data_IF_017758782387
#
_entry.id   IF_017758782387
#
_cell.length_a   1.000
_cell.length_b   1.000
_cell.length_c   1.000
_cell.angle_alpha   90.00
_cell.angle_beta   90.00
_cell.angle_gamma   90.00
#
_symmetry.space_group_name_H-M   'P 1'
#
loop_
_entity.id
_entity.type
_entity.pdbx_description
1 polymer ?
#
# COMPACT_ATOMS: atom_id res chain seq x y z
N UNK A 1 4.84 9.81 8.22
CA UNK A 1 3.32 10.09 8.66
C UNK A 1 2.76 9.30 8.70
N UNK A 2 2.37 8.62 9.60
CA UNK A 2 1.39 7.58 9.64
C UNK A 2 -0.22 7.87 9.37
N UNK A 3 -1.03 7.82 8.57
CA UNK A 3 -2.69 7.81 9.52
C UNK A 3 -2.95 6.73 9.72
N UNK A 4 -3.79 7.16 10.81
CA UNK A 4 -4.36 6.23 11.58
C UNK A 4 -5.73 6.24 11.49
N UNK A 5 -6.33 6.88 10.37
CA UNK A 5 -7.90 6.66 10.04
C UNK A 5 -8.20 5.15 9.47
N UNK A 6 -9.38 4.97 10.02
CA UNK A 6 -9.87 3.61 9.49
C UNK A 6 -11.24 3.70 9.03
N UNK A 7 -11.43 4.70 7.80
CA UNK A 7 -12.77 4.62 7.60
C UNK A 7 -13.95 3.41 7.23
N UNK A 8 -15.18 3.68 8.02
CA UNK A 8 -15.69 2.00 7.97
C UNK A 8 -17.33 2.56 7.66
N UNK A 9 -17.70 2.33 6.13
CA UNK A 9 -19.30 2.47 5.81
C UNK A 9 -20.20 1.59 5.55
N UNK A 10 -21.15 1.92 5.65
CA UNK A 10 -21.77 0.61 4.65
C UNK A 10 -22.90 1.67 3.45
N UNK A 11 -22.60 0.27 2.58
CA UNK A 11 -23.49 0.41 1.13
C UNK A 11 -24.72 1.21 1.17
N UNK A 12 -24.81 2.58 0.23
CA UNK A 12 -26.03 3.23 0.56
C UNK A 12 -25.93 4.69 1.66
N UNK A 13 -24.47 4.74 2.08
CA UNK A 13 -24.14 6.01 3.02
C UNK A 13 -23.82 6.88 1.96
N UNK A 14 -23.50 8.23 2.69
CA UNK A 14 -23.11 9.30 2.00
C UNK A 14 -21.73 9.33 3.01
N UNK A 15 -20.31 9.30 2.28
CA UNK A 15 -19.16 9.52 2.98
C UNK A 15 -19.32 10.92 3.34
N UNK A 16 -19.01 11.95 4.49
CA UNK A 16 -18.22 13.47 4.07
C UNK A 16 -17.26 12.75 5.36
N UNK A 17 -16.06 13.09 4.47
CA UNK A 17 -14.51 13.03 5.03
C UNK A 17 -13.53 14.46 5.29
N UNK A 18 -13.79 15.21 6.18
CA UNK A 18 -12.85 16.17 6.61
C UNK A 18 -11.30 15.53 6.23
N UNK A 19 -10.35 15.93 5.64
CA UNK A 19 -9.08 16.09 6.00
C UNK A 19 -8.35 17.24 5.63
N UNK A 20 -7.89 17.06 7.17
CA UNK A 20 -6.49 18.55 7.76
C UNK A 20 -5.51 17.97 7.40
N UNK A 21 -4.79 18.90 6.72
CA UNK A 21 -3.17 18.89 5.97
C UNK A 21 -2.65 19.75 6.73
N UNK A 22 -2.03 18.93 8.07
CA UNK A 22 -0.58 19.18 9.16
C UNK A 22 0.59 19.74 8.65
N UNK A 23 0.46 18.80 7.44
CA UNK A 23 2.37 19.17 6.30
C UNK A 23 2.44 20.42 6.01
N UNK A 24 3.76 20.70 6.14
CA UNK A 24 4.00 21.99 5.75
C UNK A 24 4.22 21.84 3.80
N UNK A 25 3.71 20.85 3.18
CA UNK A 25 3.64 20.69 2.01
C UNK A 25 2.03 20.42 1.65
N UNK A 26 2.05 20.55 -0.01
CA UNK A 26 0.35 20.11 0.21
C UNK A 26 0.09 18.37 -0.57
N UNK A 27 -0.93 18.37 -0.24
CA UNK A 27 -1.40 17.03 -0.09
C UNK A 27 -2.86 16.38 -0.75
N UNK A 28 -3.06 15.60 -1.17
CA UNK A 28 -4.55 15.17 -1.70
C UNK A 28 -4.75 13.56 -0.97
N UNK A 29 -5.62 13.26 -0.76
CA UNK A 29 -6.19 11.78 -0.63
C UNK A 29 -7.15 11.03 -2.06
N UNK A 30 -6.53 9.97 -2.60
CA UNK A 30 -7.31 9.24 -3.38
C UNK A 30 -7.64 8.08 -2.56
N UNK A 31 -9.01 7.84 -3.17
CA UNK A 31 -9.82 6.37 -2.61
C UNK A 31 -10.36 5.64 -3.64
N UNK A 32 -8.96 4.60 -3.49
CA UNK A 32 -8.47 3.66 -4.94
C UNK A 32 -9.91 2.46 -4.63
N UNK A 33 -10.03 2.12 -5.79
CA UNK A 33 -11.05 1.49 -5.99
C UNK A 33 -12.42 2.06 -5.74
N UNK A 34 -12.70 3.18 -5.63
CA UNK A 34 -14.55 3.39 -5.30
C UNK A 34 -14.87 3.89 -6.62
N UNK A 35 -16.23 4.21 -6.73
CA UNK A 35 -16.91 4.57 -8.25
C UNK A 35 -17.52 5.58 -7.02
N UNK A 36 -17.07 6.72 -7.78
CA UNK A 36 -17.30 8.37 -6.92
C UNK A 36 -17.29 9.19 -7.78
N UNK A 37 -18.10 10.18 -8.06
CA UNK A 37 -17.94 11.30 -8.42
C UNK A 37 -16.36 11.77 -9.05
N UNK A 38 -16.02 12.29 -10.52
CA UNK A 38 -14.62 12.60 -10.59
C UNK A 38 -13.94 13.96 -9.86
N UNK A 39 -14.66 14.83 -8.92
CA UNK A 39 -14.54 16.49 -8.53
C UNK A 39 -14.13 15.07 -6.98
N UNK A 40 -14.16 14.08 -6.59
CA UNK A 40 -14.08 13.73 -5.33
C UNK A 40 -12.66 12.87 -5.46
N UNK A 41 -12.57 12.31 -6.46
CA UNK A 41 -11.45 11.17 -6.70
C UNK A 41 -10.01 11.80 -6.15
N UNK A 42 -9.96 12.94 -5.70
CA UNK A 42 -8.38 13.56 -5.12
C UNK A 42 -7.08 13.09 -5.91
N UNK A 43 -7.34 13.23 -7.38
CA UNK A 43 -6.21 13.47 -8.02
C UNK A 43 -5.50 14.87 -8.52
N UNK A 44 -4.83 15.09 -7.83
CA UNK A 44 -4.31 16.63 -7.88
C UNK A 44 -3.69 17.05 -9.40
N UNK A 45 -4.48 18.30 -9.38
CA UNK A 45 -4.66 19.60 -10.71
C UNK A 45 -5.26 18.25 -11.92
N UNK A 46 -6.28 17.17 -11.77
CA UNK A 46 -6.89 16.84 -12.75
C UNK A 46 -8.10 16.87 -11.75
N UNK A 47 -8.37 16.32 -10.83
CA UNK A 47 -9.73 16.13 -10.46
C UNK A 47 -10.13 17.54 -9.12
N UNK A 48 -9.40 17.61 -9.07
CA UNK A 48 -9.21 19.16 -7.50
C UNK A 48 -8.06 19.56 -7.83
N UNK A 49 -7.96 20.55 -6.92
CA UNK A 49 -7.01 21.40 -6.77
C UNK A 49 -5.88 20.74 -5.07
N UNK A 50 -4.86 20.16 -5.00
CA UNK A 50 -4.30 20.18 -3.95
C UNK A 50 -4.42 20.46 -2.86
N UNK A 51 -4.41 19.94 -1.34
CA UNK A 51 -4.88 20.53 -0.06
C UNK A 51 -3.86 21.43 0.16
N UNK A 52 -3.68 22.58 0.19
CA UNK A 52 -2.54 23.33 0.62
C UNK A 52 -2.16 23.40 2.32
N UNK A 53 -1.11 23.38 2.58
CA UNK A 53 -0.58 23.09 3.71
C UNK A 53 -1.44 24.18 4.64
N UNK A 54 -2.33 23.55 5.79
CA UNK A 54 -2.63 23.46 7.14
C UNK A 54 -4.59 24.74 7.32
N UNK A 55 -4.35 23.30 5.92
CA UNK A 55 -5.63 23.96 5.10
C UNK A 55 -6.71 22.43 5.29
N UNK A 56 -7.56 22.88 5.45
CA UNK A 56 -8.72 21.27 5.60
C UNK A 56 -9.62 21.32 4.22
N UNK A 57 -9.73 19.96 3.81
CA UNK A 57 -10.55 20.35 2.59
C UNK A 57 -11.75 18.74 3.07
N UNK A 58 -13.44 19.20 2.21
CA UNK A 58 -14.20 17.88 2.76
C UNK A 58 -14.32 17.40 1.75
N UNK A 59 -14.30 15.80 1.62
CA UNK A 59 -14.35 15.26 0.50
C UNK A 59 -16.31 14.29 0.81
N UNK A 60 -16.89 14.86 -0.22
CA UNK A 60 -18.37 14.25 0.02
C UNK A 60 -18.81 13.44 -1.21
N UNK A 61 -19.30 12.02 -1.40
CA UNK A 61 -19.55 11.05 -2.19
C UNK A 61 -20.34 10.31 -1.42
N UNK A 62 -21.27 9.82 -2.58
CA UNK A 62 -22.42 9.06 -2.46
C UNK A 62 -21.44 7.27 -2.41
N UNK A 63 -21.29 6.47 -0.94
CA UNK A 63 -20.84 5.01 -0.98
C UNK A 63 -22.20 4.09 -1.96
N UNK A 64 -21.76 3.75 -3.08
CA UNK A 64 -22.62 3.10 -4.12
C UNK A 64 -22.68 1.44 -3.59
N UNK A 65 -20.99 0.86 -3.56
CA UNK A 65 -20.50 -0.53 -3.44
C UNK A 65 -20.52 -0.78 -2.07
N UNK A 66 -19.60 -2.10 -2.34
CA UNK A 66 -19.05 -2.85 -0.66
C UNK A 66 -17.94 -3.52 -1.10
N UNK A 67 -17.16 -3.38 0.01
CA UNK A 67 -15.90 -4.10 -0.30
C UNK A 67 -15.07 -3.90 0.40
N UNK A 68 -13.45 -4.13 0.70
CA UNK A 68 -11.89 -3.91 0.65
C UNK A 68 -11.57 -3.11 -0.29
N UNK A 69 -11.33 -1.58 0.39
CA UNK A 69 -10.58 -0.80 -0.06
C UNK A 69 -9.55 -0.15 0.75
N UNK A 70 -8.88 0.82 0.01
CA UNK A 70 -7.98 2.01 0.89
C UNK A 70 -7.76 3.06 -0.05
N UNK A 71 -7.28 3.90 1.15
CA UNK A 71 -6.60 5.52 0.27
C UNK A 71 -5.25 5.46 0.44
N UNK A 72 -4.92 6.21 -0.18
CA UNK A 72 -3.73 7.38 0.04
C UNK A 72 -3.15 8.73 -0.59
N UNK A 73 -2.51 8.97 -0.65
CA UNK A 73 -1.80 10.09 -1.21
C UNK A 73 -1.29 10.09 -2.45
N UNK A 74 -1.98 10.88 -3.01
CA UNK A 74 -1.72 10.98 -4.59
C UNK A 74 -0.83 12.52 -5.38
N UNK A 75 0.32 12.61 -3.58
CA UNK A 75 0.88 13.96 -4.07
C UNK A 75 2.36 13.47 -3.75
N UNK A 76 3.08 13.93 -4.69
CA UNK A 76 4.40 13.48 -4.80
C UNK A 76 4.70 11.87 -4.54
N UNK A 77 5.26 11.53 -3.29
CA UNK A 77 6.36 10.17 -3.02
C UNK A 77 5.62 10.39 -1.22
N UNK A 78 4.48 11.04 -1.22
CA UNK A 78 4.15 10.70 0.67
C UNK A 78 3.33 8.90 0.79
N UNK A 79 2.75 8.72 -0.44
CA UNK A 79 2.45 7.43 -0.08
C UNK A 79 3.81 6.25 -0.28
N UNK A 80 4.59 6.41 -0.44
CA UNK A 80 5.58 5.43 -0.23
C UNK A 80 6.63 5.76 1.14
N UNK A 81 5.92 6.64 1.87
CA UNK A 81 6.07 7.49 3.23
C UNK A 81 4.92 6.87 4.11
N UNK A 82 4.49 6.16 3.71
CA UNK A 82 3.21 5.61 4.92
C UNK A 82 1.70 6.21 5.05
N UNK A 83 1.64 7.46 3.75
CA UNK A 83 0.28 7.94 3.73
C UNK A 83 -0.53 7.46 2.74
N UNK A 84 -1.26 6.19 3.45
CA UNK A 84 -2.43 5.36 3.41
C UNK A 84 -2.76 4.63 3.96
N UNK A 85 -4.36 3.79 3.87
CA UNK A 85 -5.13 3.34 5.06
C UNK A 85 -6.15 2.45 4.47
N UNK A 86 -6.61 1.17 5.26
CA UNK A 86 -7.80 0.75 4.81
C UNK A 86 -9.01 1.29 4.63
N UNK A 87 -9.84 1.39 3.37
CA UNK A 87 -11.08 1.92 3.55
C UNK A 87 -12.10 0.66 3.74
N UNK A 88 -13.05 0.62 4.14
CA UNK A 88 -14.13 -1.07 4.88
C UNK A 88 -15.49 -0.01 4.34
N UNK A 89 -15.88 -0.72 3.04
CA UNK A 89 -17.38 -0.71 3.32
C UNK A 89 -18.43 -1.68 3.52
N UNK A 90 -18.92 -1.89 4.29
CA UNK A 90 -19.99 -3.02 4.40
C UNK A 90 -21.31 -3.58 4.02
N UNK A 91 -21.38 -4.58 3.16
CA UNK A 91 -22.53 -5.04 2.72
C UNK A 91 -23.69 -4.50 3.72
N UNK A 92 -24.73 -3.91 3.31
CA UNK A 92 -25.81 -3.94 3.87
C UNK A 92 -26.79 -5.44 4.06
N UNK A 93 -27.38 -5.24 5.07
CA UNK A 93 -28.08 -6.50 5.74
C UNK A 93 -29.41 -7.07 4.99
N UNK A 94 -30.08 -6.20 4.08
CA UNK A 94 -31.24 -5.73 2.99
C UNK A 94 -30.87 -6.21 1.49
N UNK A 95 -29.03 -6.49 1.50
CA UNK A 95 -28.93 -6.83 0.24
C UNK A 95 -29.42 -8.55 -0.36
N UNK A 96 -29.64 -8.57 -0.93
CA UNK A 96 -29.91 -10.02 -1.72
C UNK A 96 -29.02 -11.05 -1.79
N UNK A 97 -27.90 -10.60 -2.06
CA UNK A 97 -26.08 -11.67 -1.74
C UNK A 97 -25.57 -11.33 -0.48
N UNK A 98 -26.21 -10.93 0.55
CA UNK A 98 -25.45 -10.97 2.11
C UNK A 98 -26.10 -12.57 2.43
N UNK A 99 -24.19 -12.97 3.05
CA UNK A 99 -24.21 -14.14 3.39
C UNK A 99 -23.97 -14.16 4.89
N UNK A 100 -25.16 -14.32 5.42
CA UNK A 100 -25.17 -14.56 7.41
C UNK A 100 -24.02 -15.32 7.33
N UNK A 101 -23.68 -15.37 8.66
CA UNK A 101 -22.33 -15.85 9.28
C UNK A 101 -21.06 -15.52 8.35
N UNK A 102 -21.39 -14.97 6.79
CA UNK A 102 -19.89 -14.47 6.37
C UNK A 102 -19.70 -12.77 6.50
N UNK A 103 -20.89 -12.11 6.36
CA UNK A 103 -20.82 -11.12 5.86
C UNK A 103 -21.27 -9.88 6.79
N UNK A 104 -21.75 -10.60 8.00
CA UNK A 104 -21.75 -10.06 9.50
C UNK A 104 -20.89 -10.84 10.48
N UNK A 105 -19.61 -11.28 10.21
CA UNK A 105 -18.26 -11.86 10.94
C UNK A 105 -17.44 -10.35 11.48
N UNK A 106 -17.17 -10.59 12.79
CA UNK A 106 -16.25 -9.71 13.01
C UNK A 106 -14.83 -9.52 11.91
N UNK A 107 -14.67 -7.92 11.54
CA UNK A 107 -14.01 -7.53 10.03
C UNK A 107 -13.11 -6.54 10.99
N UNK A 108 -11.73 -7.36 10.12
CA UNK A 108 -10.12 -7.42 10.89
C UNK A 108 -9.68 -6.41 9.23
N UNK A 109 -9.94 -5.32 9.55
CA UNK A 109 -8.82 -4.11 8.69
C UNK A 109 -6.99 -4.83 8.36
N UNK A 110 -6.83 -5.32 7.17
CA UNK A 110 -5.30 -5.76 7.13
C UNK A 110 -4.62 -5.08 6.41
N UNK A 111 -3.76 -3.86 6.02
CA UNK A 111 -3.20 -3.53 5.25
C UNK A 111 -1.87 -3.75 5.38
N UNK A 112 -0.99 -4.36 4.09
CA UNK A 112 0.36 -5.30 3.98
C UNK A 112 1.42 -3.67 3.11
N UNK A 113 2.22 -3.79 3.86
CA UNK A 113 2.93 -2.55 3.18
C UNK A 113 4.60 -3.18 2.95
N UNK A 114 5.42 -2.30 2.68
CA UNK A 114 6.80 -2.29 3.04
C UNK A 114 7.61 -0.95 3.18
N UNK A 115 8.42 -1.32 3.68
CA UNK A 115 9.04 0.25 4.18
C UNK A 115 10.64 -0.57 3.65
N UNK A 116 11.49 1.07 3.40
CA UNK A 116 12.65 1.03 3.00
C UNK A 116 13.16 2.68 3.69
N UNK A 117 14.37 2.37 4.71
CA UNK A 117 15.19 3.81 5.13
C UNK A 117 15.91 4.47 4.30
N UNK A 118 15.73 4.34 2.76
CA UNK A 118 16.07 5.19 2.07
C UNK A 118 15.12 6.40 1.81
N UNK A 119 15.59 7.43 1.60
CA UNK A 119 14.66 8.81 1.64
C UNK A 119 14.04 8.66 -0.24
N UNK A 120 13.02 8.61 -0.16
CA UNK A 120 12.06 8.70 -1.14
C UNK A 120 12.88 9.19 -2.52
N UNK A 121 12.78 10.39 -2.79
CA UNK A 121 13.77 10.98 -3.90
C UNK A 121 15.17 10.03 -3.91
N UNK A 122 15.84 9.54 -2.81
CA UNK A 122 16.80 8.69 -3.30
C UNK A 122 16.71 7.50 -4.23
N UNK A 123 15.47 6.76 -3.48
CA UNK A 123 15.45 5.70 -4.47
C UNK A 123 14.95 5.99 -5.57
N UNK A 124 13.75 6.98 -5.98
CA UNK A 124 13.39 7.13 -7.21
C UNK A 124 14.67 7.52 -8.11
N UNK A 125 15.31 7.94 -7.65
CA UNK A 125 16.80 8.52 -8.78
C UNK A 125 17.42 7.38 -8.71
N UNK A 126 17.80 5.61 -7.96
CA UNK A 126 17.79 4.99 -8.14
C UNK A 126 17.39 3.98 -9.22
N UNK A 127 16.02 4.20 -8.92
CA UNK A 127 15.47 3.86 -10.23
C UNK A 127 15.43 4.43 -11.68
N UNK A 128 15.77 5.59 -11.50
CA UNK A 128 16.07 6.09 -12.87
C UNK A 128 17.31 5.80 -13.45
N UNK A 129 18.51 5.59 -12.87
CA UNK A 129 19.82 5.40 -12.75
C UNK A 129 20.02 3.73 -13.32
N UNK A 130 18.73 3.26 -13.18
CA UNK A 130 19.14 1.59 -13.99
C UNK A 130 20.06 1.23 -12.94
N UNK A 131 20.31 1.57 -11.64
CA UNK A 131 21.30 0.65 -10.17
C UNK A 131 21.03 -0.56 -9.97
N UNK A 132 21.95 -1.44 -10.54
CA UNK A 132 21.95 -3.01 -9.67
C UNK A 132 22.38 -2.62 -8.17
N UNK A 133 22.18 -1.79 -7.45
CA UNK A 133 22.14 -1.63 -6.25
C UNK A 133 21.42 -2.55 -5.81
N UNK A 134 19.79 -2.62 -5.75
CA UNK A 134 18.72 -3.32 -5.10
C UNK A 134 19.41 -4.63 -5.41
N UNK A 135 19.53 -5.03 -6.89
CA UNK A 135 19.76 -6.42 -7.01
C UNK A 135 20.98 -6.85 -6.22
N UNK A 136 22.00 -6.23 -5.70
CA UNK A 136 22.85 -6.71 -5.29
C UNK A 136 22.72 -6.47 -3.59
N UNK A 137 21.63 -5.97 -3.33
CA UNK A 137 21.18 -6.03 -1.77
C UNK A 137 20.48 -7.46 -1.61
N UNK A 138 19.60 -7.56 -2.33
CA UNK A 138 18.81 -8.85 -2.61
C UNK A 138 19.68 -10.19 -3.06
N UNK A 139 21.04 -10.05 -3.08
CA UNK A 139 22.03 -11.13 -3.88
C UNK A 139 21.39 -11.65 -5.05
N UNK A 140 20.80 -11.06 -5.51
CA UNK A 140 20.53 -11.28 -6.95
C UNK A 140 21.24 -11.31 -8.16
N UNK A 141 22.21 -10.33 -7.97
CA UNK A 141 23.62 -9.86 -8.41
C UNK A 141 24.88 -10.23 -8.10
N UNK A 142 25.29 -10.27 -8.60
CA UNK A 142 27.34 -9.95 -7.84
C UNK A 142 27.44 -8.55 -8.17
N UNK A 143 28.37 -8.35 -7.04
CA UNK A 143 29.41 -6.51 -6.89
C UNK A 143 30.76 -6.95 -7.70
N UNK A 144 31.11 -5.53 -8.51
CA UNK A 144 32.09 -5.69 -8.90
C UNK A 144 33.36 -6.33 -7.77
N UNK A 145 33.19 -5.70 -6.39
CA UNK A 145 34.07 -5.57 -5.49
C UNK A 145 33.75 -7.52 -5.45
N UNK A 146 33.03 -7.82 -5.27
CA UNK A 146 33.02 -9.61 -5.18
C UNK A 146 33.67 -10.41 -6.32
N UNK A 147 33.34 -9.80 -7.57
CA UNK A 147 33.44 -10.69 -8.86
C UNK A 147 35.64 -10.29 -8.79
N UNK A 148 35.50 -8.82 -8.07
CA UNK A 148 37.35 -8.88 -8.04
C UNK A 148 38.17 -9.72 -6.99
N UNK A 149 37.47 -9.95 -6.35
CA UNK A 149 37.71 -10.90 -4.97
C UNK A 149 37.90 -12.21 -5.53
N UNK A 150 36.70 -12.91 -6.30
CA UNK A 150 36.85 -14.05 -6.68
C UNK A 150 37.81 -14.22 -8.18
N UNK A 151 38.07 -13.74 -8.43
CA UNK A 151 38.76 -13.57 -9.77
C UNK A 151 38.17 -13.40 -11.32
N UNK A 152 37.07 -13.14 -10.67
CA UNK A 152 36.03 -12.80 -11.66
C UNK A 152 35.61 -12.11 -12.80
N UNK A 153 36.69 -10.90 -12.15
CA UNK A 153 35.94 -9.62 -12.69
C UNK A 153 35.97 -9.37 -14.73
N UNK A 154 36.71 -9.77 -14.96
CA UNK A 154 36.73 -9.63 -16.57
C UNK A 154 35.23 -10.09 -17.19
N UNK A 155 34.95 -11.68 -16.79
CA UNK A 155 34.04 -11.99 -17.12
C UNK A 155 32.76 -11.81 -16.29
N UNK A 156 32.34 -10.91 -15.64
CA UNK A 156 31.46 -9.65 -14.71
C UNK A 156 31.46 -8.23 -16.10
N UNK A 157 32.23 -7.87 -16.55
CA UNK A 157 32.13 -6.91 -17.36
C UNK A 157 32.16 -7.32 -18.45
N UNK A 158 32.51 -8.47 -18.80
CA UNK A 158 32.08 -9.16 -20.28
C UNK A 158 30.44 -9.48 -20.19
N UNK A 159 30.07 -10.24 -19.62
CA UNK A 159 28.38 -9.85 -19.11
C UNK A 159 27.72 -9.18 -18.74
N UNK A 160 28.20 -7.79 -18.43
CA UNK A 160 27.47 -6.71 -18.24
C UNK A 160 27.34 -5.98 -19.43
N UNK A 161 28.16 -6.21 -20.38
CA UNK A 161 28.34 -5.33 -21.23
C UNK A 161 26.95 -6.36 -22.81
N UNK A 162 27.16 -7.52 -22.39
CA UNK A 162 26.22 -8.23 -23.25
C UNK A 162 25.01 -8.09 -22.48
N UNK A 163 24.25 -7.92 -21.47
CA UNK A 163 23.24 -8.07 -20.65
C UNK A 163 22.62 -6.73 -21.09
N UNK A 164 21.31 -6.58 -21.13
CA UNK A 164 20.07 -5.21 -21.58
C UNK A 164 20.38 -5.06 -20.20
N UNK A 165 20.17 -3.30 -19.94
CA UNK A 165 19.94 -2.55 -19.05
C UNK A 165 18.95 -2.93 -18.19
N UNK A 166 19.23 -2.93 -16.38
CA UNK A 166 17.80 -3.50 -15.79
C UNK A 166 16.96 -2.44 -15.94
N UNK A 167 15.92 -3.17 -16.69
CA UNK A 167 14.99 -2.76 -16.89
C UNK A 167 13.21 -2.80 -16.26
N UNK A 168 13.48 -3.62 -14.64
CA UNK A 168 12.50 -3.90 -14.00
C UNK A 168 13.21 -2.59 -13.22
N UNK A 169 12.14 -1.80 -13.01
CA UNK A 169 12.41 -0.61 -11.57
C UNK A 169 11.56 -1.13 -10.83
N UNK A 170 10.73 -2.22 -10.73
CA UNK A 170 10.35 -2.25 -9.54
C UNK A 170 11.03 -2.91 -8.18
N UNK A 171 11.75 -3.70 -8.84
CA UNK A 171 12.59 -4.00 -7.63
C UNK A 171 13.01 -3.88 -6.72
N UNK A 172 13.00 -2.86 -6.03
CA UNK A 172 12.99 -2.16 -4.42
C UNK A 172 13.46 -2.97 -3.58
N UNK A 173 15.03 -3.19 -2.99
CA UNK A 173 15.13 -3.59 -1.42
C UNK A 173 14.54 -2.98 -0.78
N UNK A 174 13.23 -3.64 0.31
CA UNK A 174 12.82 -3.15 1.44
C UNK A 174 13.10 -3.61 2.57
N UNK A 175 13.55 -2.95 3.52
CA UNK A 175 14.08 -3.14 4.75
C UNK A 175 13.11 -3.43 5.80
N UNK A 176 12.03 -4.04 5.36
CA UNK A 176 10.57 -4.10 6.55
C UNK A 176 9.63 -4.69 5.60
N UNK A 177 8.82 -5.11 6.00
CA UNK A 177 7.39 -5.66 5.57
C UNK A 177 6.60 -5.17 6.57
N UNK A 178 5.03 -4.68 6.66
CA UNK A 178 4.26 -4.17 7.99
C UNK A 178 3.38 -4.83 7.41
N UNK A 179 2.21 -4.76 8.20
CA UNK A 179 0.97 -5.04 8.82
C UNK A 179 0.58 -3.88 9.52
N UNK A 180 -0.20 -3.25 8.89
CA UNK A 180 -1.16 -2.47 9.91
C UNK A 180 -0.07 -1.12 10.13
N UNK A 181 1.15 -0.68 9.45
CA UNK A 181 2.40 -0.02 9.47
C UNK A 181 3.26 -0.08 11.26
N UNK A 182 3.00 -1.88 11.14
CA UNK A 182 3.95 -2.62 12.44
C UNK A 182 4.19 -3.70 12.11
N UNK A 183 5.42 -4.64 12.66
CA UNK A 183 6.29 -5.72 12.00
C UNK A 183 5.45 -6.57 12.36
N UNK A 184 4.59 -6.74 13.40
CA UNK A 184 4.00 -7.83 13.73
C UNK A 184 2.65 -7.06 14.53
N UNK A 185 1.28 -7.76 14.41
CA UNK A 185 0.08 -7.43 14.99
C UNK A 185 0.00 -8.24 16.18
N UNK A 186 -0.79 -8.26 17.28
CA UNK A 186 -1.69 -8.91 18.30
C UNK A 186 -3.16 -8.65 17.77
N UNK A 187 -4.12 -9.73 17.87
CA UNK A 187 -5.60 -9.67 17.88
C UNK A 187 -5.78 -10.27 19.31
N UNK A 188 -5.85 -9.69 20.23
CA UNK A 188 -5.94 -10.46 21.83
C UNK A 188 -7.83 -10.36 22.09
N UNK A 189 -8.75 -9.86 21.47
CA UNK A 189 -9.86 -9.45 21.19
C UNK A 189 -10.73 -11.15 20.87
N UNK A 190 -9.76 -12.06 20.11
CA UNK A 190 -10.17 -13.14 19.77
C UNK A 190 -9.86 -14.22 19.96
N UNK A 191 -10.79 -15.19 20.35
CA UNK A 191 -10.45 -16.81 21.18
C UNK A 191 -10.57 -17.48 20.33
N UNK A 192 -9.89 -19.15 20.15
CA UNK A 192 -9.76 -20.04 19.58
C UNK A 192 -11.44 -20.50 20.11
N UNK A 193 -11.36 -21.08 18.30
CA UNK A 193 -12.67 -21.42 17.73
C UNK A 193 -13.75 -20.16 17.00
N UNK A 194 -13.52 -18.86 17.46
CA UNK A 194 -14.15 -17.59 16.96
C UNK A 194 -13.61 -17.81 15.34
N UNK A 195 -14.93 -17.70 14.86
CA UNK A 195 -14.77 -16.99 12.77
C UNK A 195 -14.47 -15.63 12.83
N UNK A 196 -13.26 -15.02 12.05
CA UNK A 196 -13.28 -13.86 11.91
C UNK A 196 -13.58 -13.48 10.34
N UNK A 197 -13.34 -12.22 9.84
CA UNK A 197 -13.35 -11.97 8.34
C UNK A 197 -11.91 -10.62 8.58
N UNK A 198 -10.93 -11.32 7.88
CA UNK A 198 -9.84 -10.45 7.45
C UNK A 198 -9.89 -9.68 5.98
N UNK A 199 -9.87 -8.75 6.18
CA UNK A 199 -10.32 -7.52 5.05
C UNK A 199 -8.98 -7.02 4.56
N UNK A 200 -8.20 -7.75 3.93
CA UNK A 200 -6.91 -7.81 3.54
C UNK A 200 -6.66 -6.76 2.16
N UNK A 201 -5.73 -5.85 2.28
CA UNK A 201 -5.36 -4.79 1.17
C UNK A 201 -3.94 -4.69 1.00
N UNK A 202 -3.02 -4.94 -0.13
CA UNK A 202 -1.73 -4.59 -0.15
C UNK A 202 -1.79 -3.68 -0.96
N UNK A 203 -0.84 -2.79 -0.03
CA UNK A 203 -0.88 -1.07 -0.18
C UNK A 203 0.88 -1.16 -0.46
N UNK A 204 1.38 -2.51 -0.73
CA UNK A 204 2.69 -2.17 -1.48
C UNK A 204 3.14 -1.62 -2.46
N UNK A 205 3.96 -1.54 -2.62
CA UNK A 205 4.27 -0.52 -4.24
C UNK A 205 5.03 -1.77 -5.19
N UNK A 206 5.63 -2.30 -4.57
CA UNK A 206 6.20 -3.97 -5.55
C UNK A 206 5.82 -5.08 -5.07
N UNK A 207 5.29 -5.52 -3.75
CA UNK A 207 5.45 -6.50 -2.66
C UNK A 207 4.39 -7.35 -3.38
N UNK A 208 4.73 -9.12 -2.97
CA UNK A 208 3.83 -9.83 -3.62
C UNK A 208 3.44 -10.63 -1.83
N UNK A 209 2.33 -10.61 -1.64
CA UNK A 209 2.31 -11.12 0.13
C UNK A 209 1.87 -12.57 -0.08
N UNK A 210 2.46 -13.95 0.30
CA UNK A 210 1.66 -15.46 0.65
C UNK A 210 1.55 -14.92 1.76
N UNK A 211 -0.18 -15.21 1.82
CA UNK A 211 -0.84 -15.51 3.17
C UNK A 211 -0.85 -16.96 3.84
N UNK A 212 -0.29 -16.97 4.74
CA UNK A 212 -0.55 -18.77 5.63
C UNK A 212 -1.54 -18.54 7.41
N UNK A 213 -2.14 -19.97 7.43
CA UNK A 213 -2.14 -19.87 8.91
C UNK A 213 -1.92 -21.03 9.62
N UNK A 214 -1.74 -21.23 10.37
CA UNK A 214 -1.10 -22.41 11.23
C UNK A 214 -2.13 -23.28 11.40
N UNK A 215 -3.31 -22.20 11.50
CA UNK A 215 -4.62 -23.20 12.17
C UNK A 215 -5.45 -24.12 11.33
N UNK A 216 -5.28 -23.98 10.05
CA UNK A 216 -5.86 -24.81 9.32
C UNK A 216 -5.87 -23.53 8.01
N UNK A 217 -7.07 -23.87 6.93
CA UNK A 217 -7.37 -23.80 5.35
C UNK A 217 -7.87 -21.79 5.72
N UNK A 218 -7.23 -21.51 5.20
CA UNK A 218 -8.05 -19.99 4.70
C UNK A 218 -9.18 -20.20 3.61
N UNK A 219 -10.38 -19.54 4.12
CA UNK A 219 -11.49 -19.66 2.97
C UNK A 219 -11.59 -18.12 2.11
N UNK A 220 -11.90 -18.22 1.21
CA UNK A 220 -11.72 -16.64 0.19
C UNK A 220 -13.30 -16.96 -0.63
#
# INVERSE_FOLDING_TARGET
>A
VQTCALPIFTEGDTAEIYVYNELDEETSLHWHGLFLPNKEDGVPYLTQMPIKPHTTHLYRFPIIQHGTHWYHSHSGLQEQIGMYGSFIINKRADDPTFRKGIDDLPAIPVILSEWTDYKPGNVHRMLHNASDWFAIKKNTTQSYFEAIKLGYFKTKVTNEWKRMLAMDVSDVYYDKFLINGHNESQLSQFKGGDKVRLRVSNGGASSYFWLTYAGGKITV
#
